data_IF_054081571980
#
_entry.id   IF_054081571980
#
_cell.length_a   1.000
_cell.length_b   1.000
_cell.length_c   1.000
_cell.angle_alpha   90.00
_cell.angle_beta   90.00
_cell.angle_gamma   90.00
#
_symmetry.space_group_name_H-M   'P 1'
#
loop_
_entity.id
_entity.type
_entity.pdbx_description
1 polymer ?
#
# COMPACT_ATOMS: atom_id res chain seq x y z
N UNK A 1 55.32 -15.06 42.93
CA UNK A 1 54.74 -15.50 41.28
C UNK A 1 53.31 -16.43 41.75
N UNK A 2 52.29 -16.60 40.74
CA UNK A 2 50.88 -15.87 41.64
C UNK A 2 50.03 -16.81 41.46
N UNK A 3 49.33 -17.01 42.71
CA UNK A 3 48.14 -17.41 42.98
C UNK A 3 46.90 -18.41 41.59
N UNK A 4 46.94 -19.41 42.37
CA UNK A 4 45.48 -20.44 41.90
C UNK A 4 44.57 -20.38 42.69
N UNK A 5 43.98 -19.24 41.82
CA UNK A 5 42.03 -18.74 41.57
C UNK A 5 41.29 -19.71 41.93
N UNK A 6 40.44 -19.86 43.27
CA UNK A 6 38.95 -20.41 43.30
C UNK A 6 37.92 -20.21 41.84
N UNK A 7 37.82 -21.10 41.24
CA UNK A 7 36.22 -20.66 40.93
C UNK A 7 35.30 -21.31 41.01
N UNK A 8 34.05 -20.63 41.57
CA UNK A 8 32.80 -21.31 42.05
C UNK A 8 31.79 -21.83 41.18
N UNK A 9 31.57 -22.90 42.09
CA UNK A 9 30.24 -23.31 41.45
C UNK A 9 29.10 -22.57 41.72
N UNK A 10 28.37 -22.54 39.95
CA UNK A 10 27.44 -22.00 39.40
C UNK A 10 26.39 -23.05 38.84
N UNK A 11 25.82 -23.22 39.99
CA UNK A 11 24.07 -23.30 39.35
C UNK A 11 23.32 -23.42 38.52
N UNK A 12 23.70 -25.21 38.05
CA UNK A 12 22.78 -25.81 36.77
C UNK A 12 21.70 -25.74 36.41
N UNK A 13 20.79 -25.43 37.80
CA UNK A 13 19.15 -25.56 37.66
C UNK A 13 18.86 -24.67 36.54
N UNK A 14 19.44 -23.55 35.71
CA UNK A 14 18.85 -23.10 34.65
C UNK A 14 18.68 -23.39 33.57
N UNK A 15 19.98 -24.15 33.17
CA UNK A 15 20.24 -24.98 32.04
C UNK A 15 19.27 -25.94 31.43
N UNK A 16 19.03 -27.05 32.52
CA UNK A 16 17.67 -27.98 32.49
C UNK A 16 16.32 -27.19 32.13
N UNK A 17 16.15 -26.25 32.46
CA UNK A 17 14.84 -25.34 32.72
C UNK A 17 14.64 -25.07 30.67
N UNK A 18 16.26 -24.16 30.40
CA UNK A 18 15.63 -24.11 29.31
C UNK A 18 16.13 -25.14 28.22
N UNK A 19 16.89 -26.59 28.10
CA UNK A 19 16.54 -27.30 27.67
C UNK A 19 15.26 -27.73 27.38
N UNK A 20 14.06 -27.59 28.77
CA UNK A 20 12.94 -28.31 28.19
C UNK A 20 12.06 -26.76 27.38
N UNK A 21 12.01 -25.84 27.82
CA UNK A 21 11.53 -24.77 26.66
C UNK A 21 12.36 -24.80 25.25
N UNK A 22 13.37 -25.41 25.07
CA UNK A 22 13.98 -25.15 23.48
C UNK A 22 13.27 -26.71 22.97
N UNK A 23 13.26 -28.01 23.92
CA UNK A 23 12.45 -28.99 23.51
C UNK A 23 10.88 -28.66 23.09
N UNK A 24 10.44 -27.91 23.79
CA UNK A 24 8.88 -27.91 23.43
C UNK A 24 8.74 -27.11 22.29
N UNK A 25 9.49 -25.87 22.61
CA UNK A 25 9.56 -25.02 21.10
C UNK A 25 10.13 -25.71 19.65
N UNK A 26 10.95 -26.83 19.67
CA UNK A 26 11.45 -27.51 18.51
C UNK A 26 10.41 -28.38 18.52
N UNK A 27 9.37 -29.46 19.56
CA UNK A 27 8.19 -30.05 18.76
C UNK A 27 7.03 -29.84 18.19
N UNK A 28 7.03 -28.30 18.81
CA UNK A 28 5.40 -27.31 18.39
C UNK A 28 5.96 -26.70 16.74
N UNK A 29 7.13 -26.84 16.83
CA UNK A 29 7.94 -26.02 15.42
C UNK A 29 7.49 -26.98 14.20
N UNK A 30 8.28 -28.52 14.39
CA UNK A 30 7.77 -29.50 14.12
C UNK A 30 6.20 -30.01 13.45
N UNK A 31 5.56 -30.16 14.67
CA UNK A 31 4.44 -30.43 14.40
C UNK A 31 3.42 -28.95 13.59
N UNK A 32 3.44 -27.65 13.50
CA UNK A 32 3.18 -26.74 12.91
C UNK A 32 3.92 -27.04 11.30
N UNK A 33 4.73 -27.27 11.16
CA UNK A 33 5.25 -27.85 9.85
C UNK A 33 4.54 -28.97 9.50
N UNK A 34 4.30 -29.82 10.18
CA UNK A 34 3.34 -30.76 9.69
C UNK A 34 2.11 -30.59 9.16
N UNK A 35 1.61 -30.21 10.25
CA UNK A 35 0.33 -29.27 10.13
C UNK A 35 0.04 -28.63 8.85
N UNK A 36 1.38 -27.25 8.08
CA UNK A 36 1.56 -26.75 7.29
C UNK A 36 1.40 -27.29 5.80
N UNK A 37 2.73 -28.64 5.99
CA UNK A 37 2.50 -29.78 4.25
C UNK A 37 1.09 -30.03 4.50
N UNK A 38 0.68 -30.63 5.73
CA UNK A 38 -0.78 -31.44 4.91
C UNK A 38 -1.70 -30.41 4.82
N UNK A 39 -2.18 -29.00 5.35
CA UNK A 39 -2.92 -28.10 5.27
C UNK A 39 -2.47 -27.63 3.53
N UNK A 40 -1.42 -27.65 2.96
CA UNK A 40 -0.96 -27.64 1.71
C UNK A 40 -1.55 -28.55 0.79
N UNK A 41 -0.95 -29.85 1.21
CA UNK A 41 -1.21 -31.11 0.68
C UNK A 41 -2.72 -31.44 -0.06
N UNK A 42 -3.39 -31.27 1.26
CA UNK A 42 -5.00 -30.90 1.89
C UNK A 42 -5.73 -30.24 0.54
N UNK A 43 -5.24 -28.85 0.21
CA UNK A 43 -5.51 -28.01 -0.42
C UNK A 43 -5.53 -28.24 -2.28
N UNK A 44 -3.89 -28.91 -2.21
CA UNK A 44 -4.02 -29.42 -3.46
C UNK A 44 -4.46 -30.28 -3.80
N UNK A 45 -4.60 -31.67 -3.28
CA UNK A 45 -5.59 -32.87 -3.15
C UNK A 45 -7.47 -32.19 -3.99
N UNK A 46 -8.03 -30.87 -3.20
CA UNK A 46 -8.95 -30.51 -3.76
C UNK A 46 -8.80 -30.14 -4.35
N UNK A 47 -7.57 -29.45 -5.72
CA UNK A 47 -7.63 -28.87 -6.91
C UNK A 47 -7.21 -30.15 -7.77
N UNK A 48 -6.75 -31.29 -7.16
CA UNK A 48 -6.11 -32.23 -8.20
C UNK A 48 -7.07 -33.25 -8.83
N UNK A 49 -8.57 -33.28 -8.12
CA UNK A 49 -9.85 -34.03 -9.02
C UNK A 49 -10.59 -33.92 -8.52
N UNK A 50 -12.12 -32.94 -8.91
CA UNK A 50 -12.88 -33.82 -8.75
C UNK A 50 -13.12 -35.02 -9.22
N UNK A 51 -14.05 -36.19 -8.50
CA UNK A 51 -14.27 -37.75 -8.53
C UNK A 51 -15.09 -37.29 -10.02
N UNK A 52 -14.49 -37.28 -11.29
CA UNK A 52 -15.16 -37.45 -12.42
C UNK A 52 -16.55 -38.37 -12.26
N UNK A 53 -18.02 -37.57 -12.68
CA UNK A 53 -18.17 -39.24 -13.03
C UNK A 53 -17.82 -40.14 -14.31
N UNK A 54 -17.71 -40.95 -14.08
CA UNK A 54 -17.24 -41.92 -15.03
C UNK A 54 -17.73 -41.98 -16.37
N UNK A 55 -18.87 -41.50 -16.44
CA UNK A 55 -20.02 -41.32 -17.83
C UNK A 55 -20.37 -39.60 -18.23
N UNK A 56 -19.13 -38.83 -17.79
CA UNK A 56 -19.25 -37.97 -18.50
C UNK A 56 -18.24 -38.05 -20.26
N UNK A 57 -19.04 -38.26 -21.04
CA UNK A 57 -17.80 -38.76 -22.46
C UNK A 57 -17.05 -37.71 -23.05
N UNK A 58 -16.18 -38.03 -23.47
CA UNK A 58 -15.28 -37.19 -23.87
C UNK A 58 -15.52 -35.69 -24.90
N UNK A 59 -16.74 -35.69 -25.40
CA UNK A 59 -17.14 -34.64 -26.00
C UNK A 59 -17.80 -33.28 -24.56
N UNK A 60 -17.90 -34.11 -23.47
CA UNK A 60 -18.04 -32.86 -22.48
C UNK A 60 -16.60 -32.02 -21.99
N UNK A 61 -15.31 -32.97 -21.86
CA UNK A 61 -14.22 -32.72 -21.81
C UNK A 61 -13.49 -31.41 -23.22
N UNK A 62 -14.48 -31.83 -24.18
CA UNK A 62 -14.10 -31.21 -25.07
C UNK A 62 -14.26 -29.75 -25.56
N UNK A 63 -15.79 -29.81 -24.54
CA UNK A 63 -16.34 -28.76 -24.64
C UNK A 63 -16.16 -27.85 -23.46
N UNK A 64 -15.43 -28.37 -22.63
CA UNK A 64 -14.90 -27.38 -21.71
C UNK A 64 -13.50 -27.13 -22.09
N UNK A 65 -12.63 -27.16 -22.48
CA UNK A 65 -11.07 -27.42 -23.10
C UNK A 65 -11.70 -25.99 -24.36
N UNK A 66 -12.64 -25.84 -25.39
CA UNK A 66 -13.13 -24.78 -26.10
C UNK A 66 -13.48 -23.78 -25.54
N UNK A 67 -14.54 -23.84 -24.59
CA UNK A 67 -15.10 -22.99 -23.54
C UNK A 67 -13.94 -22.41 -23.00
N UNK A 68 -12.71 -23.13 -22.71
CA UNK A 68 -11.55 -22.36 -21.57
C UNK A 68 -10.82 -21.44 -22.37
N UNK A 69 -10.45 -22.32 -24.04
CA UNK A 69 -9.44 -21.26 -24.62
C UNK A 69 -10.54 -20.32 -25.13
N UNK A 70 -11.60 -19.98 -25.44
CA UNK A 70 -12.19 -18.36 -25.35
C UNK A 70 -12.17 -17.95 -24.52
N UNK A 71 -12.47 -18.52 -23.42
CA UNK A 71 -12.28 -17.36 -22.30
C UNK A 71 -10.37 -16.42 -21.91
N UNK A 72 -9.42 -17.63 -22.54
CA UNK A 72 -8.50 -17.14 -22.27
C UNK A 72 -8.49 -15.61 -23.56
N UNK A 73 -8.45 -16.62 -24.29
CA UNK A 73 -8.93 -15.65 -26.12
C UNK A 73 -9.52 -13.95 -25.49
N UNK A 74 -10.74 -13.96 -24.68
CA UNK A 74 -11.42 -12.96 -24.16
C UNK A 74 -10.61 -12.66 -23.06
N UNK A 75 -9.69 -12.62 -22.48
CA UNK A 75 -9.12 -11.95 -21.25
C UNK A 75 -8.03 -11.62 -21.69
N UNK A 76 -7.03 -12.01 -22.81
CA UNK A 76 -6.11 -11.59 -23.72
C UNK A 76 -6.81 -10.37 -24.41
N UNK A 77 -7.86 -10.26 -25.36
CA UNK A 77 -8.00 -9.27 -25.56
C UNK A 77 -8.55 -7.62 -24.73
N UNK A 78 -9.25 -8.20 -23.56
CA UNK A 78 -9.23 -7.28 -22.48
C UNK A 78 -7.91 -6.65 -22.08
N UNK A 79 -6.74 -7.52 -22.15
CA UNK A 79 -5.37 -6.66 -21.14
C UNK A 79 -5.10 -5.97 -22.99
N UNK A 80 -5.40 -6.50 -23.93
CA UNK A 80 -4.83 -5.60 -25.00
C UNK A 80 -5.27 -4.48 -25.43
N UNK A 81 -6.63 -4.39 -25.03
CA UNK A 81 -7.33 -3.12 -25.06
C UNK A 81 -6.62 -2.07 -23.79
N UNK A 82 -6.50 -2.28 -22.72
CA UNK A 82 -5.99 -1.72 -21.19
C UNK A 82 -4.47 -1.27 -21.41
N UNK A 83 -4.10 -2.09 -22.05
CA UNK A 83 -2.19 -2.13 -22.49
C UNK A 83 -2.74 -0.45 -23.63
N UNK A 84 -3.59 -0.55 -24.88
CA UNK A 84 -3.64 0.56 -25.50
C UNK A 84 -4.24 1.46 -24.79
N UNK A 85 -4.83 1.60 -23.71
CA UNK A 85 -5.84 2.54 -23.50
C UNK A 85 -4.31 3.41 -22.53
N UNK A 86 -3.62 2.53 -21.89
CA UNK A 86 -2.36 3.50 -21.14
C UNK A 86 -1.97 3.77 -22.43
N UNK A 87 -1.46 3.14 -23.23
CA UNK A 87 -0.85 3.81 -24.19
C UNK A 87 -0.91 5.23 -24.54
N UNK A 88 -2.53 5.81 -25.16
CA UNK A 88 -3.06 6.67 -25.18
C UNK A 88 -3.03 7.74 -23.91
N UNK A 89 -3.28 7.58 -23.23
CA UNK A 89 -3.25 8.20 -21.46
C UNK A 89 -1.48 8.69 -21.31
N UNK A 90 -0.48 8.09 -21.79
CA UNK A 90 0.81 8.26 -21.92
C UNK A 90 1.43 9.52 -22.96
N UNK A 91 0.47 9.00 -23.69
CA UNK A 91 0.77 9.88 -25.31
C UNK A 91 0.16 10.92 -24.87
N UNK A 92 -0.73 11.39 -24.34
CA UNK A 92 -1.42 12.76 -24.04
C UNK A 92 -0.62 13.20 -22.48
N UNK A 93 -0.27 12.91 -21.77
CA UNK A 93 0.64 13.64 -20.59
C UNK A 93 1.39 13.68 -21.29
N UNK A 94 2.55 13.14 -22.35
CA UNK A 94 4.04 13.50 -22.66
C UNK A 94 3.72 14.51 -23.65
N UNK A 95 2.50 14.73 -24.47
CA UNK A 95 1.93 16.06 -25.41
C UNK A 95 2.05 17.07 -24.14
N UNK A 96 0.93 17.15 -23.32
CA UNK A 96 0.63 18.33 -22.49
C UNK A 96 2.43 18.47 -21.68
N UNK A 97 3.21 17.54 -21.06
CA UNK A 97 4.64 18.00 -20.77
C UNK A 97 5.20 18.71 -21.74
N UNK A 98 5.27 18.35 -22.70
CA UNK A 98 5.76 19.17 -23.78
C UNK A 98 5.60 20.31 -23.94
N UNK A 99 3.74 20.43 -23.86
CA UNK A 99 3.38 22.27 -24.33
C UNK A 99 3.73 23.06 -23.06
N UNK A 100 3.69 22.32 -21.87
CA UNK A 100 4.23 23.21 -20.60
C UNK A 100 5.58 23.35 -20.92
N UNK A 101 6.34 22.68 -21.18
CA UNK A 101 7.89 22.52 -21.63
C UNK A 101 8.28 23.33 -22.45
N UNK A 102 7.09 23.87 -23.57
CA UNK A 102 7.29 24.93 -24.92
C UNK A 102 7.00 26.50 -24.67
N UNK A 103 6.04 26.03 -23.37
CA UNK A 103 5.66 27.50 -23.10
C UNK A 103 6.36 28.17 -22.31
N UNK A 104 7.45 29.04 -22.23
CA UNK A 104 8.60 29.98 -21.50
C UNK A 104 7.86 29.99 -20.43
N UNK A 105 7.81 29.32 -19.09
CA UNK A 105 7.57 29.84 -17.79
C UNK A 105 7.97 31.76 -17.36
N UNK A 106 6.49 32.22 -17.23
CA UNK A 106 6.62 33.17 -17.31
C UNK A 106 7.41 33.29 -15.54
N UNK A 107 8.80 33.79 -15.01
CA UNK A 107 9.40 33.77 -14.05
C UNK A 107 8.62 33.50 -12.37
N UNK A 108 9.76 32.47 -11.49
CA UNK A 108 8.79 32.11 -10.41
C UNK A 108 8.29 33.29 -9.63
N UNK A 109 6.65 32.98 -10.04
CA UNK A 109 5.64 33.59 -9.05
C UNK A 109 5.66 32.82 -7.83
N UNK A 110 6.20 33.29 -6.49
CA UNK A 110 6.14 32.34 -5.64
C UNK A 110 4.56 31.27 -5.21
N UNK A 111 5.01 30.49 -5.57
CA UNK A 111 4.10 29.25 -5.07
C UNK A 111 2.57 29.53 -4.99
N UNK A 112 1.85 29.24 -6.11
CA UNK A 112 0.66 29.20 -6.02
C UNK A 112 0.22 27.81 -5.28
N UNK A 113 -0.63 28.09 -4.08
CA UNK A 113 -1.09 26.88 -2.93
C UNK A 113 -2.22 26.09 -3.45
N UNK A 114 -2.22 25.01 -4.64
CA UNK A 114 -3.02 24.16 -4.66
C UNK A 114 -4.21 25.12 -5.37
N UNK A 115 -4.29 25.38 -6.60
CA UNK A 115 -5.68 25.91 -7.11
C UNK A 115 -6.69 26.14 -5.71
N UNK A 116 -6.94 26.89 -5.69
CA UNK A 116 -7.86 26.87 -3.99
C UNK A 116 -8.84 27.71 -5.11
N UNK A 117 -9.84 26.52 -4.75
CA UNK A 117 -11.48 26.65 -4.83
C UNK A 117 -11.79 28.29 -5.08
N UNK A 118 -12.29 29.01 -5.64
CA UNK A 118 -12.46 30.43 -5.24
C UNK A 118 -13.12 30.74 -3.87
N UNK A 119 -13.94 29.82 -3.40
CA UNK A 119 -14.78 30.33 -1.90
C UNK A 119 -13.29 29.79 -0.93
N UNK A 120 -12.06 29.35 -1.16
CA UNK A 120 -10.66 29.32 -0.02
C UNK A 120 -10.09 30.64 -0.30
N UNK A 121 -10.41 31.09 -1.42
CA UNK A 121 -8.92 32.20 -1.69
C UNK A 121 -9.65 33.67 -0.22
N UNK A 122 -10.59 34.34 -0.07
CA UNK A 122 -11.18 34.85 1.47
C UNK A 122 -10.80 34.56 2.64
N UNK A 123 -10.98 33.08 2.64
CA UNK A 123 -10.09 32.54 4.48
C UNK A 123 -8.72 32.54 3.98
N UNK A 124 -8.10 32.73 3.04
CA UNK A 124 -6.92 32.07 2.92
C UNK A 124 -6.00 33.93 2.98
N UNK A 125 -6.46 34.85 2.55
CA UNK A 125 -6.23 36.57 2.81
C UNK A 125 -6.15 36.40 4.24
N UNK A 126 -7.81 36.15 5.07
CA UNK A 126 -7.89 36.74 6.54
C UNK A 126 -6.62 36.11 7.01
N UNK A 127 -6.25 34.56 6.72
CA UNK A 127 -5.34 33.79 7.47
C UNK A 127 -4.34 34.16 7.46
N UNK A 128 -3.83 34.93 6.03
CA UNK A 128 -2.59 35.79 5.65
C UNK A 128 -2.01 36.90 6.35
N UNK A 129 -3.75 37.80 6.64
CA UNK A 129 -3.68 39.05 7.85
C UNK A 129 -3.36 38.62 9.58
N UNK A 130 -3.11 37.53 9.54
CA UNK A 130 -3.30 36.94 10.89
C UNK A 130 -4.78 36.74 12.25
N UNK A 131 -5.60 36.94 11.15
CA UNK A 131 -6.85 36.25 11.78
C UNK A 131 -6.70 34.59 12.16
N UNK A 132 -7.41 35.08 13.46
CA UNK A 132 -7.79 33.65 14.44
C UNK A 132 -8.98 33.14 13.49
N UNK A 133 -7.97 31.67 13.48
CA UNK A 133 -9.38 30.40 13.09
C UNK A 133 -10.76 30.20 13.16
N UNK A 134 -11.29 30.78 15.00
CA UNK A 134 -13.04 31.04 15.18
C UNK A 134 -13.40 32.32 14.15
N UNK A 135 -12.60 33.18 14.26
CA UNK A 135 -12.95 34.63 13.57
C UNK A 135 -13.16 34.35 11.77
N UNK A 136 -12.14 33.42 11.25
CA UNK A 136 -12.28 33.31 10.02
C UNK A 136 -13.41 31.97 9.78
N UNK A 137 -14.13 31.02 10.55
CA UNK A 137 -14.89 30.20 10.20
C UNK A 137 -16.00 30.90 10.52
N UNK A 138 -16.07 31.87 11.39
CA UNK A 138 -17.35 32.61 11.38
C UNK A 138 -17.79 33.23 10.76
N UNK A 139 -16.92 34.18 9.83
CA UNK A 139 -17.03 35.42 8.31
C UNK A 139 -16.93 34.50 7.19
N UNK A 140 -16.30 33.22 7.18
CA UNK A 140 -16.25 32.57 5.58
C UNK A 140 -17.59 31.22 5.56
N UNK A 141 -18.20 31.25 6.79
CA UNK A 141 -18.99 30.57 6.39
C UNK A 141 -17.91 28.37 6.57
N UNK A 142 -16.94 28.41 6.89
CA UNK A 142 -16.52 27.29 6.76
C UNK A 142 -16.18 26.61 7.85
N UNK A 143 -15.81 24.96 8.31
CA UNK A 143 -15.77 24.45 9.82
C UNK A 143 -14.34 25.82 10.23
N UNK A 144 -14.36 24.87 11.95
CA UNK A 144 -13.30 24.79 12.18
C UNK A 144 -11.66 24.55 12.08
N UNK A 145 -12.12 23.64 12.04
CA UNK A 145 -10.61 22.62 11.47
C UNK A 145 -10.22 22.92 9.99
N UNK A 146 -10.96 23.14 9.46
CA UNK A 146 -10.62 23.92 7.96
C UNK A 146 -10.01 25.14 7.78
N UNK A 147 -10.81 26.19 8.90
CA UNK A 147 -10.20 27.32 9.33
C UNK A 147 -8.82 26.92 9.66
N UNK A 148 -8.28 26.34 11.21
CA UNK A 148 -7.01 25.76 11.46
C UNK A 148 -6.48 25.39 10.58
N UNK A 149 -6.54 24.74 9.65
CA UNK A 149 -5.92 24.37 8.43
C UNK A 149 -5.18 25.72 7.58
N UNK A 150 -6.06 26.24 7.43
CA UNK A 150 -5.45 27.67 6.20
C UNK A 150 -4.84 28.15 7.30
N UNK A 151 -5.23 28.84 8.83
CA UNK A 151 -4.22 29.56 9.41
C UNK A 151 -2.70 28.63 9.35
N UNK A 152 -2.42 27.37 9.71
CA UNK A 152 -0.95 26.50 9.73
C UNK A 152 -0.35 26.88 8.29
N UNK A 153 -1.09 26.73 7.32
CA UNK A 153 -0.66 27.14 5.55
C UNK A 153 -0.30 28.14 5.77
N UNK A 154 -0.70 29.48 6.28
CA UNK A 154 -0.67 30.90 6.50
C UNK A 154 0.70 30.88 7.03
N UNK A 155 1.29 30.61 8.62
CA UNK A 155 2.00 30.56 8.60
C UNK A 155 3.15 29.78 8.33
N UNK A 156 3.04 28.59 7.51
CA UNK A 156 3.65 27.93 7.43
C UNK A 156 5.11 28.67 6.01
N UNK A 157 3.78 29.68 5.10
CA UNK A 157 4.12 29.89 4.03
C UNK A 157 4.69 31.50 4.50
N UNK A 158 4.80 32.07 6.03
CA UNK A 158 5.53 33.18 6.31
C UNK A 158 7.00 32.61 7.22
N UNK A 159 7.41 31.43 7.28
CA UNK A 159 8.35 30.84 8.05
C UNK A 159 9.65 30.56 7.14
N UNK A 160 9.25 30.57 5.75
CA UNK A 160 10.55 29.72 4.76
C UNK A 160 10.67 31.19 4.11
N UNK A 161 11.17 32.01 4.63
CA UNK A 161 11.63 33.60 3.79
C UNK A 161 13.19 33.45 4.47
N UNK A 162 14.38 33.70 4.05
CA UNK A 162 15.31 33.71 4.76
C UNK A 162 15.73 34.70 5.81
#
# INVERSE_FOLDING_TARGET
MPDGFIIAEVKDGGALSVQWVIGGILVASIAWVVFEVVRWWRVRQRMASPPLPQSAAPFGLDLTVKTLERRCEAMQHALDEHARQLQQILDRLQRLEQSAAAEPAPAPSPVEPLAASPEYVEPMVLARRGLDAPAIAARCGITLGEAELLVAMARGDRGTAP
#
